data_IF_464485324235
#
_entry.id   IF_464485324235
#
_cell.length_a   1.000
_cell.length_b   1.000
_cell.length_c   1.000
_cell.angle_alpha   90.00
_cell.angle_beta   90.00
_cell.angle_gamma   90.00
#
_symmetry.space_group_name_H-M   'P 1'
#
loop_
_entity.id
_entity.type
_entity.pdbx_description
1 polymer ?
#
# COMPACT_ATOMS: atom_id res chain seq x y z
N UNK A 1 12.22 -7.63 -28.51
CA UNK A 1 13.35 -7.51 -27.53
C UNK A 1 13.23 -5.66 -27.49
N UNK A 2 12.59 -5.37 -26.54
CA UNK A 2 12.63 -4.00 -25.90
C UNK A 2 13.95 -3.35 -25.12
N UNK A 3 14.21 -1.91 -26.28
CA UNK A 3 15.29 -1.87 -24.80
C UNK A 3 15.62 0.13 -24.85
N UNK A 4 15.89 0.80 -23.94
CA UNK A 4 15.81 2.27 -24.21
C UNK A 4 17.43 2.64 -24.19
N UNK A 5 17.98 3.89 -24.62
CA UNK A 5 19.15 4.68 -24.98
C UNK A 5 19.83 5.34 -23.82
N UNK A 6 20.17 5.24 -23.04
CA UNK A 6 20.47 7.18 -22.48
C UNK A 6 21.72 7.08 -22.27
N UNK A 7 21.78 8.33 -23.13
CA UNK A 7 23.23 8.99 -23.28
C UNK A 7 24.05 7.81 -24.00
N UNK A 8 24.98 7.33 -24.04
CA UNK A 8 26.07 5.96 -24.50
C UNK A 8 25.36 5.07 -24.08
N UNK A 9 24.83 4.98 -22.94
CA UNK A 9 24.52 3.54 -21.97
C UNK A 9 23.09 3.00 -22.71
N UNK A 10 23.38 1.54 -23.05
CA UNK A 10 22.17 0.67 -24.13
C UNK A 10 21.56 -0.40 -22.71
N UNK A 11 19.88 0.04 -22.21
CA UNK A 11 19.17 -0.52 -21.47
C UNK A 11 18.69 -1.85 -22.21
N UNK A 12 18.03 -3.15 -21.95
CA UNK A 12 17.55 -4.24 -22.57
C UNK A 12 16.67 -4.51 -21.43
N UNK A 13 15.70 -5.35 -21.84
CA UNK A 13 14.53 -5.22 -21.33
C UNK A 13 15.57 -7.21 -20.20
N UNK A 14 15.12 -7.12 -19.15
CA UNK A 14 15.13 -7.82 -18.32
C UNK A 14 16.93 -7.22 -17.77
N UNK A 15 17.77 -6.12 -17.89
CA UNK A 15 18.76 -5.54 -17.25
C UNK A 15 18.08 -4.70 -15.86
N UNK A 16 19.01 -5.33 -15.13
CA UNK A 16 18.48 -5.02 -13.46
C UNK A 16 18.94 -3.31 -13.47
N UNK A 17 18.29 -2.83 -12.76
CA UNK A 17 18.71 -1.03 -12.47
C UNK A 17 18.34 -1.02 -11.36
N UNK A 18 19.00 0.05 -10.03
CA UNK A 18 18.67 0.50 -9.23
C UNK A 18 18.39 1.84 -8.94
N UNK A 19 17.06 2.80 -8.73
CA UNK A 19 16.83 4.08 -9.02
C UNK A 19 17.01 4.69 -7.25
N UNK A 20 18.01 5.39 -6.94
CA UNK A 20 17.77 6.03 -5.75
C UNK A 20 17.00 7.17 -6.11
N UNK A 21 15.99 7.22 -4.85
CA UNK A 21 14.31 8.17 -5.31
C UNK A 21 15.21 9.87 -4.69
N UNK A 22 15.90 9.70 -3.63
CA UNK A 22 16.52 10.60 -3.34
C UNK A 22 17.46 11.96 -3.92
N UNK A 23 18.13 10.84 -4.67
CA UNK A 23 19.17 11.96 -5.84
C UNK A 23 18.56 11.76 -7.19
N UNK A 24 17.93 11.11 -7.65
CA UNK A 24 17.46 10.99 -8.92
C UNK A 24 18.42 9.54 -9.88
N UNK A 25 19.48 9.48 -9.38
CA UNK A 25 20.20 8.30 -10.04
C UNK A 25 19.59 7.43 -10.45
N UNK A 26 20.07 6.69 -11.53
CA UNK A 26 19.83 5.47 -12.04
C UNK A 26 21.51 4.77 -11.88
N UNK A 27 21.37 3.55 -11.58
CA UNK A 27 22.30 2.97 -11.80
C UNK A 27 22.18 1.63 -12.38
N UNK A 28 23.39 0.84 -13.10
CA UNK A 28 22.98 -0.27 -13.69
C UNK A 28 23.65 -1.44 -12.75
N UNK A 29 22.55 -2.43 -12.38
CA UNK A 29 22.90 -3.47 -11.76
C UNK A 29 21.92 -3.16 -10.18
N UNK A 30 22.71 -4.26 -9.73
CA UNK A 30 21.69 -3.78 -8.42
C UNK A 30 22.79 -3.43 -7.33
N UNK A 31 22.11 -2.33 -6.26
CA UNK A 31 22.68 -1.72 -4.91
C UNK A 31 22.11 -2.30 -3.85
N UNK A 32 22.94 -2.74 -3.13
CA UNK A 32 22.52 -3.50 -1.73
C UNK A 32 21.36 -2.75 -0.67
N UNK A 33 20.21 -3.09 -0.24
CA UNK A 33 19.50 -2.39 -0.21
C UNK A 33 19.35 -2.29 1.32
N UNK A 34 19.41 -1.07 2.04
CA UNK A 34 19.84 -1.18 3.52
C UNK A 34 17.98 -1.28 3.68
N UNK A 35 17.93 -2.43 4.96
CA UNK A 35 16.81 -2.12 5.80
C UNK A 35 16.31 -1.13 6.64
N UNK A 36 14.95 -0.75 6.54
CA UNK A 36 15.29 0.23 7.78
C UNK A 36 15.40 -0.26 9.22
N UNK A 37 16.44 -0.35 10.29
CA UNK A 37 16.52 -0.61 11.33
C UNK A 37 15.68 0.24 12.25
N UNK A 38 14.91 -0.52 13.33
CA UNK A 38 14.04 -0.36 14.90
C UNK A 38 15.11 -0.59 15.66
N UNK A 39 15.78 -0.04 15.87
CA UNK A 39 16.57 0.12 16.99
C UNK A 39 16.37 0.78 18.44
N UNK A 40 16.44 0.89 19.76
CA UNK A 40 16.02 1.24 20.86
C UNK A 40 15.83 2.70 21.10
N UNK A 41 17.14 3.21 20.50
CA UNK A 41 17.11 4.75 20.20
C UNK A 41 16.01 4.94 19.46
N UNK A 42 15.72 4.72 18.36
CA UNK A 42 14.99 5.58 17.52
C UNK A 42 13.39 4.78 17.81
N UNK A 43 12.83 4.08 18.91
CA UNK A 43 11.26 3.54 19.83
C UNK A 43 11.53 4.94 20.65
N UNK A 44 12.65 4.88 21.61
CA UNK A 44 13.24 6.10 22.31
C UNK A 44 12.39 7.76 21.88
N UNK A 45 13.06 7.83 21.22
CA UNK A 45 12.83 8.97 20.26
C UNK A 45 11.25 9.36 19.73
N UNK A 46 10.45 8.31 19.49
CA UNK A 46 9.17 8.28 18.99
C UNK A 46 8.22 8.53 20.17
N UNK A 47 8.66 8.07 21.52
CA UNK A 47 8.26 7.17 22.57
C UNK A 47 8.12 9.25 23.38
N UNK A 48 9.00 9.95 22.81
CA UNK A 48 9.35 11.46 23.33
C UNK A 48 8.35 11.95 22.13
N UNK A 49 8.31 11.92 21.36
CA UNK A 49 7.32 12.74 20.22
C UNK A 49 6.18 12.00 20.54
N UNK A 50 5.77 11.01 20.95
CA UNK A 50 4.06 10.51 21.63
C UNK A 50 3.52 11.41 22.74
N UNK A 51 4.56 11.93 23.23
CA UNK A 51 4.42 12.24 24.70
C UNK A 51 3.76 13.60 24.64
N UNK A 52 4.22 14.66 23.44
CA UNK A 52 4.41 15.80 23.52
C UNK A 52 3.21 16.02 22.25
N UNK A 53 2.99 15.31 20.83
CA UNK A 53 2.23 15.56 20.20
C UNK A 53 0.16 15.80 20.83
N UNK A 54 -0.07 16.61 19.70
CA UNK A 54 -1.74 16.39 20.59
C UNK A 54 -2.56 15.93 19.16
N UNK A 55 -2.10 15.55 17.73
CA UNK A 55 -2.53 14.82 16.90
C UNK A 55 -2.25 13.47 17.17
N UNK A 56 -3.15 12.54 16.51
CA UNK A 56 -3.27 11.11 16.21
C UNK A 56 -2.41 10.98 15.03
N UNK A 57 -1.59 9.95 14.88
CA UNK A 57 -0.76 9.63 13.63
C UNK A 57 -1.73 8.46 12.79
N UNK A 58 -2.41 8.73 12.41
CA UNK A 58 -3.13 7.22 11.54
C UNK A 58 -2.33 6.78 10.03
N UNK A 59 -2.37 5.60 9.50
CA UNK A 59 -1.72 5.33 8.15
C UNK A 59 -2.66 5.32 7.19
N UNK A 60 -2.22 5.74 6.06
CA UNK A 60 -2.94 5.58 4.16
C UNK A 60 -2.33 3.78 4.48
N UNK A 61 -3.46 3.40 4.48
CA UNK A 61 -3.07 1.95 3.92
C UNK A 61 -4.11 0.86 3.35
N UNK A 62 -3.72 0.51 1.80
CA UNK A 62 -4.84 0.08 1.08
C UNK A 62 -4.59 -1.69 1.11
N UNK A 63 -3.74 -2.54 1.61
CA UNK A 63 -3.63 -3.87 1.62
C UNK A 63 -3.59 -3.99 3.31
N UNK A 64 -3.13 -5.14 3.82
CA UNK A 64 -3.47 -5.80 4.98
C UNK A 64 -2.11 -5.71 5.25
N UNK A 65 -1.10 -5.71 4.70
CA UNK A 65 0.56 -5.70 4.99
C UNK A 65 0.68 -4.79 4.93
N UNK A 66 0.42 -3.73 4.13
CA UNK A 66 0.93 -2.37 4.09
C UNK A 66 0.39 -1.96 5.94
N UNK A 67 -1.02 -2.78 6.52
CA UNK A 67 -2.17 -1.83 7.80
C UNK A 67 -1.01 -2.51 8.09
N UNK A 68 -0.57 -4.01 8.49
CA UNK A 68 0.09 -4.66 9.89
C UNK A 68 1.51 -3.82 9.82
N UNK A 69 2.00 -3.55 8.52
CA UNK A 69 3.74 -2.57 9.06
C UNK A 69 3.30 -1.35 9.96
N UNK A 70 2.20 -0.78 9.40
CA UNK A 70 1.68 0.62 10.11
C UNK A 70 1.66 0.58 11.86
N UNK A 71 0.96 -0.78 11.94
CA UNK A 71 1.33 -0.89 13.54
C UNK A 71 2.67 -1.14 13.95
N UNK A 72 3.70 -1.93 13.36
CA UNK A 72 4.75 -2.44 13.73
C UNK A 72 5.71 -0.86 13.57
N UNK A 73 4.63 0.10 13.35
CA UNK A 73 5.43 1.72 13.36
C UNK A 73 4.31 2.40 14.75
N UNK A 74 4.00 1.45 15.37
CA UNK A 74 2.65 2.41 16.34
C UNK A 74 1.94 3.20 15.92
N UNK A 75 1.29 2.96 14.24
CA UNK A 75 -0.24 4.03 13.82
C UNK A 75 -1.16 3.74 14.57
N UNK A 76 -1.90 5.35 14.75
CA UNK A 76 -3.32 4.59 15.70
C UNK A 76 -4.36 4.15 14.76
N UNK A 77 -4.29 3.62 13.99
CA UNK A 77 -5.05 3.15 12.92
C UNK A 77 -4.95 3.34 11.50
N UNK A 78 -6.24 3.49 10.47
CA UNK A 78 -5.89 3.60 9.22
C UNK A 78 -7.00 5.03 9.11
N UNK A 79 -5.97 5.94 8.55
CA UNK A 79 -6.97 7.39 8.10
C UNK A 79 -7.53 7.45 6.88
N UNK A 80 -6.66 6.34 5.78
CA UNK A 80 -6.95 6.57 4.73
C UNK A 80 -7.13 5.10 4.02
N UNK A 81 -7.96 4.52 3.27
CA UNK A 81 -7.91 3.38 2.78
C UNK A 81 -8.60 3.83 1.07
N UNK A 82 -7.41 3.85 0.18
CA UNK A 82 -7.79 3.82 -0.89
C UNK A 82 -8.76 2.57 -1.71
N UNK A 83 -9.95 2.84 -2.14
CA UNK A 83 -10.42 1.11 -2.66
C UNK A 83 -10.36 1.46 -4.15
N UNK A 84 -9.92 2.45 -4.84
CA UNK A 84 -9.36 2.41 -6.24
C UNK A 84 -8.66 1.30 -6.87
N UNK A 85 -7.43 1.64 -5.79
CA UNK A 85 -6.42 0.19 -5.89
C UNK A 85 -6.81 -1.25 -6.12
N UNK A 86 -8.04 -1.48 -5.04
CA UNK A 86 -8.81 -2.94 -5.09
C UNK A 86 -10.16 -2.95 -6.09
N UNK A 87 -9.71 -2.12 -7.20
CA UNK A 87 -10.69 -1.91 -8.05
C UNK A 87 -9.53 -1.94 -9.81
N UNK A 88 -8.36 -1.56 -9.82
CA UNK A 88 -7.32 -1.62 -10.84
C UNK A 88 -6.71 -2.70 -10.73
N UNK A 89 -6.97 -3.80 -10.18
CA UNK A 89 -6.23 -5.13 -10.72
C UNK A 89 -6.52 -5.33 -12.26
N UNK A 90 -5.88 -6.04 -12.50
CA UNK A 90 -5.92 -6.35 -14.92
C UNK A 90 -7.46 -7.32 -14.69
N UNK A 91 -7.96 -7.90 -13.82
CA UNK A 91 -9.35 -8.90 -13.45
C UNK A 91 -10.29 -8.16 -13.95
N UNK A 92 -10.49 -6.65 -12.65
CA UNK A 92 -11.48 -5.99 -12.68
C UNK A 92 -11.61 -4.74 -13.08
N UNK A 93 -10.33 -4.41 -13.92
CA UNK A 93 -10.15 -2.95 -14.47
C UNK A 93 -11.08 -2.92 -15.81
N UNK A 94 -11.61 -3.75 -16.98
CA UNK A 94 -12.74 -4.27 -17.51
C UNK A 94 -14.04 -4.07 -17.10
N UNK A 95 -14.39 -4.44 -15.68
CA UNK A 95 -15.87 -4.80 -15.03
C UNK A 95 -16.25 -2.44 -14.55
N UNK A 96 -15.10 -2.03 -14.67
CA UNK A 96 -14.79 -0.99 -13.58
C UNK A 96 -15.63 -0.05 -14.89
N UNK A 97 -14.61 -0.40 -16.36
CA UNK A 97 -14.54 0.58 -17.18
C UNK A 97 -16.10 -0.23 -18.06
N UNK A 98 -16.63 -1.16 -17.90
CA UNK A 98 -18.13 -1.29 -18.58
C UNK A 98 -19.20 -0.88 -17.64
N UNK A 99 -19.02 -0.84 -16.91
CA UNK A 99 -19.88 0.13 -15.59
C UNK A 99 -19.97 1.81 -15.67
N UNK A 100 -18.66 2.48 -15.96
CA UNK A 100 -18.55 3.85 -16.32
C UNK A 100 -19.41 3.76 -17.99
N UNK A 101 -19.09 3.15 -18.88
CA UNK A 101 -19.63 2.74 -19.98
C UNK A 101 -21.42 2.55 -20.61
N UNK A 102 -21.64 1.53 -19.41
CA UNK A 102 -23.27 1.35 -19.26
C UNK A 102 -24.21 2.37 -19.75
N UNK A 103 -25.23 2.10 -20.08
CA UNK A 103 -26.18 3.18 -20.50
C UNK A 103 -27.10 3.31 -19.60
N UNK A 104 -27.67 2.07 -18.69
CA UNK A 104 -28.87 1.91 -17.79
C UNK A 104 -28.39 2.04 -16.44
N UNK A 105 -28.91 1.78 -15.94
CA UNK A 105 -28.61 1.63 -13.99
C UNK A 105 -28.63 -0.08 -13.98
N UNK A 106 -29.57 -0.67 -15.15
CA UNK A 106 -29.51 -1.92 -14.19
C UNK A 106 -28.11 -2.67 -15.34
N UNK A 107 -27.66 -2.23 -16.21
CA UNK A 107 -26.37 -2.50 -17.17
C UNK A 107 -25.34 -2.73 -16.24
N UNK A 108 -25.22 -1.01 -15.38
CA UNK A 108 -24.49 -0.46 -14.79
C UNK A 108 -23.95 -1.95 -13.53
N UNK A 109 -25.67 -2.20 -13.06
CA UNK A 109 -25.54 -2.83 -11.94
C UNK A 109 -24.98 -4.41 -11.82
N UNK A 110 -25.15 -4.84 -13.24
CA UNK A 110 -24.43 -6.37 -13.48
C UNK A 110 -22.67 -6.12 -13.50
N UNK A 111 -22.39 -5.01 -13.80
CA UNK A 111 -20.77 -5.02 -13.90
C UNK A 111 -20.28 -4.47 -12.52
N UNK A 112 -20.92 -3.90 -11.64
CA UNK A 112 -20.61 -3.74 -10.43
C UNK A 112 -21.44 -4.83 -9.39
N UNK A 113 -21.63 -5.64 -9.75
CA UNK A 113 -22.22 -7.12 -8.80
C UNK A 113 -20.98 -7.59 -8.83
N UNK A 114 -19.70 -7.58 -9.18
CA UNK A 114 -18.59 -7.92 -8.32
C UNK A 114 -17.82 -7.03 -7.33
N UNK A 115 -18.27 -8.31 -6.19
CA UNK A 115 -17.74 -8.34 -4.96
C UNK A 115 -16.58 -8.11 -5.09
N UNK A 116 -15.67 -6.87 -4.48
CA UNK A 116 -14.62 -6.63 -3.83
C UNK A 116 -13.95 -8.15 -3.62
N UNK A 117 -13.01 -8.68 -3.45
CA UNK A 117 -12.48 -9.85 -3.09
C UNK A 117 -12.64 -9.56 -1.43
N UNK A 118 -13.11 -10.54 -0.92
CA UNK A 118 -13.49 -10.43 0.05
C UNK A 118 -13.05 -10.48 1.61
N UNK A 119 -11.20 -11.25 0.98
CA UNK A 119 -10.70 -11.16 1.44
C UNK A 119 -9.82 -9.64 2.22
N UNK A 120 -9.52 -8.79 1.27
CA UNK A 120 -8.97 -7.67 1.03
C UNK A 120 -9.48 -7.01 2.23
N UNK A 121 -10.69 -6.78 2.07
CA UNK A 121 -11.61 -5.70 2.34
C UNK A 121 -12.05 -5.98 4.10
N UNK A 122 -11.97 -7.49 4.35
CA UNK A 122 -12.07 -7.88 5.83
C UNK A 122 -10.74 -7.84 6.48
N UNK A 123 -9.73 -8.09 5.74
CA UNK A 123 -8.43 -7.93 6.19
C UNK A 123 -7.92 -6.52 6.69
N UNK A 124 -8.26 -5.29 5.67
CA UNK A 124 -8.03 -4.10 6.85
C UNK A 124 -8.75 -3.63 7.62
N UNK A 125 -10.28 -3.90 7.22
CA UNK A 125 -10.69 -3.84 8.63
C UNK A 125 -10.39 -4.39 9.49
N UNK A 126 -10.42 -5.82 9.91
CA UNK A 126 -9.53 -6.50 10.74
C UNK A 126 -8.34 -5.46 11.32
N UNK A 127 -7.61 -4.78 10.44
CA UNK A 127 -5.99 -4.46 10.65
C UNK A 127 -6.64 -3.34 11.51
N UNK A 128 -7.21 -2.75 11.36
CA UNK A 128 -7.84 -1.33 11.24
C UNK A 128 -8.70 -1.53 12.51
N UNK A 129 -9.61 -2.19 12.64
CA UNK A 129 -10.41 -2.73 14.10
C UNK A 129 -9.61 -2.87 15.13
N UNK A 130 -8.53 -3.72 15.39
CA UNK A 130 -7.11 -4.39 16.16
C UNK A 130 -6.69 -3.14 16.71
N UNK A 131 -6.98 -2.20 16.40
CA UNK A 131 -6.45 -0.29 16.57
C UNK A 131 -7.56 0.12 18.26
N UNK A 132 -8.70 -0.49 17.82
CA UNK A 132 -9.46 -0.05 18.56
C UNK A 132 -10.08 -1.32 19.79
N UNK A 133 -9.57 -1.58 19.63
CA UNK A 133 -9.50 -2.83 21.11
C UNK A 133 -8.86 -4.04 21.17
N UNK A 134 -7.46 -3.58 21.85
CA UNK A 134 -6.25 -4.47 22.32
C UNK A 134 -6.67 -5.67 22.74
N UNK A 135 -7.71 -5.95 23.33
CA UNK A 135 -8.08 -6.91 24.05
C UNK A 135 -8.66 -8.74 23.40
N UNK A 136 -9.12 -7.91 22.08
CA UNK A 136 -9.99 -9.15 21.35
C UNK A 136 -9.13 -9.93 20.03
N UNK A 137 -8.09 -9.87 20.00
CA UNK A 137 -7.32 -10.55 19.25
C UNK A 137 -6.85 -12.39 19.53
N UNK A 138 -6.99 -12.58 20.69
CA UNK A 138 -6.85 -13.98 21.15
C UNK A 138 -8.01 -14.82 21.10
N UNK A 139 -9.32 -14.64 20.72
CA UNK A 139 -10.26 -15.46 20.81
C UNK A 139 -10.87 -15.09 19.71
N UNK A 140 -10.52 -16.03 18.63
CA UNK A 140 -11.05 -16.48 17.42
C UNK A 140 -10.36 -17.07 16.04
#
# INVERSE_FOLDING_TARGET
>A
SKSCRLKDVVIREGDIITIDRTTGRVILGTVPLIPPMINEDFRRLLAWADEIRKLGVRANADTPEDAAKSRDFEAEGIGLCRTEHMFMAEDRLPHVQAAILAKTDEERAVFLSMRPSSTMSTAILRAAAAVLLPTLVWSI
#
